data_IF_648948259364
#
_entry.id   IF_648948259364
#
_cell.length_a   1.000
_cell.length_b   1.000
_cell.length_c   1.000
_cell.angle_alpha   90.00
_cell.angle_beta   90.00
_cell.angle_gamma   90.00
#
_symmetry.space_group_name_H-M   'P 1'
#
loop_
_entity.id
_entity.type
_entity.pdbx_description
1 polymer ?
#
# COMPACT_ATOMS: atom_id res chain seq x y z
N UNK A 1 27.06 -5.07 16.64
CA UNK A 1 25.28 -6.05 16.23
C UNK A 1 26.11 -6.42 14.94
N UNK A 2 25.78 -7.59 14.64
CA UNK A 2 25.82 -8.00 13.59
C UNK A 2 24.95 -7.39 12.08
N UNK A 3 25.69 -6.82 10.60
CA UNK A 3 25.13 -6.43 9.89
C UNK A 3 25.34 -7.58 8.48
N UNK A 4 24.18 -7.96 8.13
CA UNK A 4 24.12 -8.34 6.12
C UNK A 4 23.63 -7.14 5.61
N UNK A 5 24.77 -7.08 4.57
CA UNK A 5 24.67 -6.19 3.26
C UNK A 5 24.81 -6.76 2.31
N UNK A 6 24.28 -6.85 1.07
CA UNK A 6 24.55 -6.81 -0.14
C UNK A 6 24.15 -5.55 -1.31
N UNK A 7 25.14 -5.53 -2.26
CA UNK A 7 25.01 -4.40 -3.28
C UNK A 7 24.19 -4.53 -3.74
N UNK A 8 23.32 -3.78 -4.10
CA UNK A 8 22.12 -3.49 -5.40
C UNK A 8 22.22 -2.64 -5.97
N UNK A 9 22.67 -2.88 -7.55
CA UNK A 9 23.11 -1.70 -8.12
C UNK A 9 22.07 -0.91 -8.66
N UNK A 10 21.87 -0.03 -7.65
CA UNK A 10 20.70 1.54 -8.34
C UNK A 10 20.91 2.04 -9.41
N UNK A 11 22.33 1.75 -10.09
CA UNK A 11 22.38 2.81 -11.16
C UNK A 11 21.77 2.47 -12.64
N UNK A 12 20.60 2.97 -13.19
CA UNK A 12 20.28 3.54 -14.32
C UNK A 12 18.56 3.12 -14.33
N UNK A 13 18.28 1.86 -13.40
CA UNK A 13 16.69 1.78 -13.63
C UNK A 13 15.85 2.54 -12.24
N UNK A 14 15.49 3.53 -12.60
CA UNK A 14 14.52 4.05 -11.45
C UNK A 14 13.06 3.16 -11.07
N UNK A 15 13.34 1.57 -11.47
CA UNK A 15 12.30 1.17 -10.81
C UNK A 15 13.06 0.13 -9.54
N UNK A 16 12.82 1.16 -8.45
CA UNK A 16 13.18 0.64 -7.18
C UNK A 16 12.38 -0.78 -6.86
N UNK A 17 10.88 -0.95 -6.86
CA UNK A 17 10.27 -2.15 -6.37
C UNK A 17 10.91 -3.16 -7.29
N UNK A 18 11.11 -3.61 -9.16
CA UNK A 18 11.70 -4.39 -9.54
C UNK A 18 13.24 -4.72 -9.24
N UNK A 19 13.81 -3.31 -8.46
CA UNK A 19 14.98 -4.04 -8.10
C UNK A 19 15.20 -4.86 -6.95
N UNK A 20 13.84 -4.43 -5.68
CA UNK A 20 13.58 -4.54 -4.31
C UNK A 20 13.29 -6.36 -4.75
N UNK A 21 12.47 -6.62 -5.52
CA UNK A 21 11.72 -7.75 -5.57
C UNK A 21 13.26 -8.51 -6.76
N UNK A 22 13.81 -8.62 -7.73
CA UNK A 22 15.01 -9.49 -7.86
C UNK A 22 15.58 -9.76 -6.93
N UNK A 23 15.98 -8.64 -6.50
CA UNK A 23 16.97 -8.91 -5.13
C UNK A 23 16.71 -10.06 -3.93
N UNK A 24 15.46 -9.41 -3.55
CA UNK A 24 14.86 -10.65 -2.23
C UNK A 24 15.04 -12.27 -2.95
N UNK A 25 14.43 -12.43 -4.08
CA UNK A 25 14.53 -13.58 -5.16
C UNK A 25 15.39 -14.11 -5.27
N UNK A 26 16.47 -13.26 -5.51
CA UNK A 26 17.79 -14.01 -5.32
C UNK A 26 18.65 -14.21 -4.14
N UNK A 27 17.93 -14.16 -2.89
CA UNK A 27 18.59 -13.67 -1.62
C UNK A 27 17.59 -15.56 -1.34
N UNK A 28 16.49 -15.52 -1.29
CA UNK A 28 15.56 -16.39 -1.52
C UNK A 28 16.17 -17.96 -1.85
N UNK A 29 16.09 -17.43 -3.30
CA UNK A 29 16.72 -19.26 -4.30
C UNK A 29 17.64 -19.47 -3.65
N UNK A 30 18.90 -19.18 -3.10
CA UNK A 30 20.25 -19.56 -2.64
C UNK A 30 19.49 -21.03 -2.02
N UNK A 31 18.42 -21.21 -1.32
CA UNK A 31 18.00 -22.85 -1.14
C UNK A 31 18.08 -23.69 -2.40
N UNK A 32 17.42 -23.14 -3.50
CA UNK A 32 17.22 -24.01 -4.71
C UNK A 32 18.62 -24.55 -5.18
N UNK A 33 19.52 -23.78 -5.52
CA UNK A 33 21.07 -24.43 -4.98
C UNK A 33 21.66 -25.16 -4.33
N UNK A 34 21.47 -25.12 -3.28
CA UNK A 34 22.48 -26.00 -2.47
C UNK A 34 21.54 -27.47 -2.03
N UNK A 35 20.29 -27.60 -2.64
CA UNK A 35 19.74 -29.15 -2.09
C UNK A 35 19.42 -29.27 -0.47
N UNK A 36 19.42 -28.12 -0.05
CA UNK A 36 18.60 -28.80 1.12
C UNK A 36 18.17 -30.29 1.79
N UNK A 37 18.69 -31.12 2.58
CA UNK A 37 17.77 -31.96 2.89
C UNK A 37 17.72 -31.94 4.14
N UNK A 38 17.62 -30.93 4.80
CA UNK A 38 17.17 -30.70 6.16
C UNK A 38 17.36 -29.16 6.64
N UNK A 39 17.27 -28.36 7.16
CA UNK A 39 16.92 -27.04 7.81
C UNK A 39 18.16 -26.72 8.31
N UNK A 40 18.79 -27.03 7.90
CA UNK A 40 20.28 -26.45 8.59
C UNK A 40 20.88 -25.41 7.62
N UNK A 41 21.78 -24.41 8.66
CA UNK A 41 22.07 -23.25 8.25
C UNK A 41 23.23 -23.41 8.25
N UNK A 42 23.49 -23.49 6.57
CA UNK A 42 25.20 -22.94 6.14
C UNK A 42 25.45 -21.73 5.56
N UNK A 43 26.43 -20.77 6.28
CA UNK A 43 26.54 -19.67 6.18
C UNK A 43 27.11 -19.42 4.78
N UNK A 44 27.66 -20.90 4.12
CA UNK A 44 28.85 -20.58 3.01
C UNK A 44 27.81 -20.76 1.45
N UNK A 45 26.54 -21.36 2.21
CA UNK A 45 25.75 -21.64 0.50
C UNK A 45 24.35 -21.28 1.08
N UNK A 46 23.87 -21.09 1.79
CA UNK A 46 22.63 -20.01 2.15
C UNK A 46 22.67 -18.98 2.96
N UNK A 47 23.77 -18.23 2.94
CA UNK A 47 23.47 -17.21 3.88
C UNK A 47 22.64 -16.03 3.65
N UNK A 48 22.08 -15.59 3.01
CA UNK A 48 21.12 -14.83 2.91
C UNK A 48 19.53 -15.27 2.94
N UNK A 49 19.18 -16.65 2.50
CA UNK A 49 17.99 -17.47 2.31
C UNK A 49 17.98 -17.76 4.28
N UNK A 50 18.80 -18.23 4.43
CA UNK A 50 19.14 -18.96 6.31
C UNK A 50 18.65 -17.51 7.44
N UNK A 51 19.17 -16.44 6.86
CA UNK A 51 18.60 -15.44 7.79
C UNK A 51 17.19 -15.17 7.59
N UNK A 52 16.59 -14.86 6.21
CA UNK A 52 15.27 -14.39 5.72
C UNK A 52 14.14 -15.92 6.49
N UNK A 53 14.40 -17.23 6.36
CA UNK A 53 14.02 -18.21 6.96
C UNK A 53 14.27 -18.56 8.48
N UNK A 54 15.17 -17.96 9.21
CA UNK A 54 15.06 -18.17 10.60
C UNK A 54 13.76 -18.07 11.49
N UNK A 55 13.38 -19.01 11.80
CA UNK A 55 11.89 -19.31 12.40
C UNK A 55 12.38 -18.68 13.81
N UNK A 56 12.93 -18.45 14.59
CA UNK A 56 12.79 -17.75 15.56
C UNK A 56 13.02 -15.89 15.61
N UNK A 57 12.99 -15.65 14.78
CA UNK A 57 13.09 -14.22 14.49
C UNK A 57 11.39 -13.30 13.77
N UNK A 58 10.99 -12.17 14.88
CA UNK A 58 9.72 -12.08 14.95
C UNK A 58 9.87 -10.52 14.52
N UNK A 59 11.17 -9.73 14.27
CA UNK A 59 11.15 -8.59 13.47
C UNK A 59 12.44 -8.31 12.50
N UNK A 60 12.02 -7.86 11.44
CA UNK A 60 12.94 -7.06 10.36
C UNK A 60 12.47 -5.81 9.68
N UNK A 61 13.32 -5.00 9.75
CA UNK A 61 13.48 -3.65 8.62
C UNK A 61 14.41 -3.60 7.45
N UNK A 62 14.37 -3.43 6.54
CA UNK A 62 14.91 -3.10 5.34
C UNK A 62 14.96 -1.31 4.95
N UNK A 63 15.77 -0.87 4.48
CA UNK A 63 16.23 0.47 3.99
C UNK A 63 17.36 0.08 2.69
N UNK A 64 17.19 0.98 1.86
CA UNK A 64 18.00 1.06 0.90
C UNK A 64 18.90 2.58 0.69
N UNK A 65 20.21 2.60 0.36
CA UNK A 65 20.34 4.13 0.32
C UNK A 65 20.72 4.03 -1.45
N UNK A 66 21.08 5.55 -1.79
CA UNK A 66 21.31 5.64 -3.13
C UNK A 66 22.92 5.63 -3.45
N UNK A 67 23.80 6.70 -2.30
CA UNK A 67 24.95 6.50 -2.05
C UNK A 67 25.84 5.56 -2.45
N UNK A 68 25.23 4.05 -1.82
CA UNK A 68 25.92 3.01 -2.04
C UNK A 68 25.27 1.73 -2.58
N UNK A 69 23.97 1.92 -3.37
CA UNK A 69 23.46 1.24 -3.87
C UNK A 69 23.56 -0.08 -3.29
N UNK A 70 22.95 -0.21 -1.70
CA UNK A 70 22.79 -1.12 -1.02
C UNK A 70 20.95 -1.31 -0.75
N UNK A 71 20.68 -2.45 -0.54
CA UNK A 71 19.65 -3.27 0.44
C UNK A 71 19.99 -3.54 1.59
N UNK A 72 19.79 -3.08 2.30
CA UNK A 72 20.41 -3.64 3.84
C UNK A 72 19.08 -4.12 4.75
N UNK A 73 18.74 -5.35 5.20
CA UNK A 73 17.62 -5.85 6.09
C UNK A 73 18.47 -5.90 7.17
N UNK A 74 18.64 -6.00 8.66
CA UNK A 74 18.22 -5.74 9.41
C UNK A 74 16.69 -6.91 10.18
N UNK A 75 17.40 -7.99 11.12
CA UNK A 75 16.77 -9.16 11.38
C UNK A 75 16.60 -8.93 13.08
N UNK A 76 16.14 -9.23 13.80
CA UNK A 76 16.21 -8.83 15.20
C UNK A 76 16.66 -10.46 16.22
N UNK A 77 16.86 -11.77 15.09
CA UNK A 77 17.75 -12.93 15.57
C UNK A 77 18.58 -12.86 14.26
N UNK A 78 20.03 -13.87 14.85
CA UNK A 78 20.77 -14.62 13.92
C UNK A 78 20.75 -15.94 14.05
N UNK A 79 20.62 -16.64 12.54
CA UNK A 79 20.90 -17.98 12.83
C UNK A 79 22.55 -18.33 13.14
N UNK A 80 22.23 -19.41 13.90
CA UNK A 80 23.77 -20.17 13.88
C UNK A 80 24.23 -21.31 13.36
N UNK A 81 25.49 -20.83 12.57
CA UNK A 81 25.93 -21.85 12.07
C UNK A 81 25.74 -23.26 12.56
N UNK A 82 25.19 -24.07 11.78
CA UNK A 82 25.16 -25.57 12.16
C UNK A 82 24.15 -26.08 13.16
N UNK A 83 23.28 -24.71 13.19
CA UNK A 83 21.88 -25.15 13.46
C UNK A 83 20.77 -25.21 12.87
N UNK A 84 19.74 -25.53 13.35
CA UNK A 84 18.18 -26.02 12.68
C UNK A 84 17.60 -24.32 12.09
N UNK A 85 17.27 -24.37 11.16
CA UNK A 85 16.57 -22.51 11.19
C UNK A 85 15.07 -22.90 11.62
N UNK A 86 14.42 -23.81 11.12
CA UNK A 86 12.91 -24.15 12.05
C UNK A 86 12.74 -25.57 12.11
N UNK A 87 12.07 -25.23 12.75
CA UNK A 87 11.12 -27.39 13.02
C UNK A 87 10.93 -27.54 12.04
N UNK A 88 11.32 -28.70 11.42
CA UNK A 88 10.24 -29.68 10.35
C UNK A 88 9.19 -30.01 10.96
N UNK A 89 8.08 -29.66 10.56
CA UNK A 89 6.83 -30.67 10.94
C UNK A 89 5.73 -30.63 10.11
N UNK A 90 4.59 -30.47 10.50
CA UNK A 90 3.57 -30.14 9.62
C UNK A 90 2.80 -28.74 10.12
N UNK A 91 2.41 -27.50 9.69
CA UNK A 91 1.97 -26.32 9.50
C UNK A 91 1.47 -25.79 10.81
N UNK A 92 1.05 -24.71 10.98
CA UNK A 92 0.85 -24.14 12.59
C UNK A 92 -1.33 -24.42 12.04
N UNK A 93 -1.60 -25.13 11.10
CA UNK A 93 -2.86 -25.10 11.04
C UNK A 93 -3.23 -26.51 11.54
N UNK A 94 -2.20 -27.34 11.96
CA UNK A 94 -2.65 -29.02 12.75
C UNK A 94 -1.85 -28.90 13.96
N UNK A 95 -0.48 -28.19 14.29
CA UNK A 95 0.44 -28.55 15.47
C UNK A 95 0.30 -27.00 16.50
N UNK A 96 -0.67 -26.46 16.38
CA UNK A 96 -0.83 -25.14 17.00
C UNK A 96 0.94 -24.40 17.03
N UNK A 97 0.66 -23.28 17.30
CA UNK A 97 1.80 -22.20 16.96
C UNK A 97 2.42 -22.37 18.81
N UNK A 98 3.58 -22.31 18.90
CA UNK A 98 4.61 -22.71 19.84
C UNK A 98 4.34 -21.66 21.04
N UNK A 99 4.42 -22.07 22.18
CA UNK A 99 4.35 -20.97 23.68
C UNK A 99 4.58 -19.69 23.15
N UNK A 100 3.84 -18.51 23.64
CA UNK A 100 3.89 -17.06 23.20
C UNK A 100 4.33 -16.84 21.69
N UNK A 101 3.05 -17.38 21.10
CA UNK A 101 2.56 -17.20 19.93
C UNK A 101 0.84 -16.64 20.02
N UNK A 102 -0.33 -16.12 19.33
CA UNK A 102 -1.44 -16.04 19.53
C UNK A 102 -2.48 -16.62 18.38
N UNK A 103 -1.89 -16.92 17.50
CA UNK A 103 -3.01 -17.48 15.99
C UNK A 103 -2.09 -17.65 14.67
N UNK A 104 -2.45 -19.19 14.58
CA UNK A 104 -1.90 -19.22 13.16
C UNK A 104 -2.89 -17.96 12.02
N UNK A 105 -2.42 -17.22 11.06
CA UNK A 105 -2.23 -16.42 9.90
C UNK A 105 -1.97 -16.91 8.85
N UNK A 106 -2.72 -16.97 8.07
CA UNK A 106 -1.97 -17.79 6.36
C UNK A 106 -0.39 -18.71 6.28
N UNK A 107 -0.13 -19.50 7.48
CA UNK A 107 0.58 -20.65 7.92
C UNK A 107 1.73 -20.26 8.78
N UNK A 108 1.56 -18.46 9.07
CA UNK A 108 2.28 -17.87 9.88
C UNK A 108 1.85 -17.82 11.33
N UNK A 109 2.84 -18.29 12.47
CA UNK A 109 2.16 -17.92 13.85
C UNK A 109 2.46 -16.62 13.94
N UNK A 110 1.56 -16.04 14.32
CA UNK A 110 1.36 -14.49 15.18
C UNK A 110 1.62 -14.17 16.62
N UNK A 111 2.76 -13.19 16.87
CA UNK A 111 3.02 -12.88 18.46
C UNK A 111 1.69 -12.66 18.87
N UNK A 112 1.33 -12.88 20.26
CA UNK A 112 0.55 -12.17 20.92
C UNK A 112 0.22 -10.50 21.46
N UNK A 113 1.59 -9.98 20.80
CA UNK A 113 1.69 -8.75 20.69
C UNK A 113 2.99 -8.48 19.55
N UNK A 114 2.67 -8.98 18.69
CA UNK A 114 3.27 -8.24 17.55
C UNK A 114 2.98 -6.91 17.48
N UNK A 115 3.21 -5.87 17.26
CA UNK A 115 3.54 -4.21 17.53
C UNK A 115 4.41 -4.17 16.22
N UNK A 116 4.34 -4.02 14.93
CA UNK A 116 4.83 -3.58 14.08
C UNK A 116 4.98 -2.02 14.51
N UNK A 117 6.63 -1.70 14.55
CA UNK A 117 6.80 -0.62 14.85
C UNK A 117 5.77 0.70 14.10
N UNK A 118 5.65 1.41 15.06
CA UNK A 118 4.40 2.66 15.09
C UNK A 118 5.41 3.67 14.73
N UNK A 119 6.55 3.67 14.85
CA UNK A 119 7.66 4.68 14.33
C UNK A 119 8.22 3.74 12.85
N UNK A 120 7.73 3.47 12.23
CA UNK A 120 7.92 3.80 10.65
C UNK A 120 8.19 5.16 10.52
N UNK A 121 9.21 5.30 10.30
CA UNK A 121 9.72 6.45 9.37
C UNK A 121 9.54 6.74 7.78
N UNK A 122 8.91 7.52 7.14
CA UNK A 122 8.36 8.91 7.66
C UNK A 122 6.97 8.29 8.36
N UNK A 123 6.57 9.03 9.26
CA UNK A 123 5.49 8.89 9.95
C UNK A 123 3.97 9.44 9.21
N UNK A 124 3.09 8.44 9.33
CA UNK A 124 1.48 9.01 8.82
C UNK A 124 1.16 10.68 9.53
N UNK A 125 0.99 11.06 8.03
CA UNK A 125 0.50 12.57 7.95
C UNK A 125 -0.41 13.04 8.77
N UNK A 126 -0.81 12.37 9.90
CA UNK A 126 -1.78 13.06 11.46
C UNK A 126 -1.01 13.60 12.12
N UNK A 127 -1.52 14.53 12.80
CA UNK A 127 -1.12 14.99 14.43
C UNK A 127 -0.56 14.22 15.80
N UNK A 128 -0.57 14.40 16.53
CA UNK A 128 0.06 13.71 17.55
C UNK A 128 -1.15 12.96 18.00
N UNK A 129 -1.57 11.87 18.34
CA UNK A 129 -2.57 11.55 19.33
C UNK A 129 -4.26 11.26 18.41
N UNK A 130 -3.71 11.64 16.15
CA UNK A 130 -4.61 10.86 15.55
C UNK A 130 -4.06 10.13 14.82
N UNK A 131 -5.39 9.15 13.74
CA UNK A 131 -5.18 8.16 12.85
C UNK A 131 -6.22 7.86 11.90
N UNK A 132 -6.13 7.82 10.80
CA UNK A 132 -6.91 7.00 9.84
C UNK A 132 -6.68 5.92 9.69
N UNK A 133 -5.93 5.13 10.45
CA UNK A 133 -5.65 3.47 9.96
C UNK A 133 -4.87 3.53 8.54
N UNK A 134 -4.20 4.42 7.83
CA UNK A 134 -3.40 4.50 6.96
C UNK A 134 -1.59 4.48 7.20
N UNK A 135 -0.78 4.15 6.66
CA UNK A 135 0.66 4.31 6.84
C UNK A 135 1.02 5.29 6.10
N UNK A 136 1.64 6.11 5.55
CA UNK A 136 2.47 7.56 5.71
C UNK A 136 2.38 6.70 3.52
N UNK A 137 2.79 6.17 3.54
CA UNK A 137 3.22 5.51 2.10
C UNK A 137 1.54 5.35 1.24
N UNK A 138 0.71 4.77 1.96
CA UNK A 138 -0.68 4.52 1.65
C UNK A 138 -1.46 6.18 1.49
N UNK A 139 -1.07 6.75 2.26
CA UNK A 139 -1.40 8.36 2.41
C UNK A 139 -1.21 9.12 1.08
N UNK A 140 0.45 8.97 0.90
CA UNK A 140 0.99 9.82 -0.40
C UNK A 140 0.77 9.10 -1.84
N UNK A 141 0.66 7.81 -1.45
CA UNK A 141 -0.23 7.28 -2.94
C UNK A 141 -1.64 7.98 -3.10
N UNK A 142 -2.48 7.68 -1.86
CA UNK A 142 -3.94 8.38 -2.27
C UNK A 142 -3.69 9.82 -2.71
N UNK A 143 -2.88 10.70 -2.16
CA UNK A 143 -2.40 12.03 -2.37
C UNK A 143 -2.51 12.09 -4.13
N UNK A 144 -1.24 11.16 -4.49
CA UNK A 144 -0.55 11.70 -5.38
C UNK A 144 -1.58 10.94 -6.56
N UNK A 145 -2.09 9.97 -6.72
CA UNK A 145 -2.70 9.52 -7.28
C UNK A 145 -4.38 10.15 -7.84
N UNK A 146 -4.69 10.80 -6.43
CA UNK A 146 -6.00 11.72 -6.49
C UNK A 146 -5.64 12.87 -7.97
N UNK A 147 -4.30 13.87 -7.43
CA UNK A 147 -4.02 14.45 -7.87
C UNK A 147 -3.33 14.01 -9.88
N UNK A 148 -2.67 12.99 -9.58
CA UNK A 148 -2.77 12.78 -11.18
C UNK A 148 -4.00 12.54 -12.25
N UNK A 149 -4.60 11.89 -11.44
CA UNK A 149 -6.20 12.03 -12.47
C UNK A 149 -6.76 13.90 -12.73
N UNK A 150 -6.51 14.26 -11.51
CA UNK A 150 -6.81 15.80 -11.29
C UNK A 150 -5.63 16.72 -12.64
N UNK A 151 -4.63 16.34 -12.40
CA UNK A 151 -4.06 16.81 -13.76
C UNK A 151 -4.58 16.46 -14.69
N UNK A 152 -5.24 15.30 -15.06
CA UNK A 152 -5.81 14.70 -16.82
C UNK A 152 -6.44 15.68 -17.07
N UNK A 153 -7.79 15.69 -15.86
CA UNK A 153 -8.46 16.74 -15.97
C UNK A 153 -8.14 18.44 -16.37
N UNK A 154 -7.17 18.98 -15.86
CA UNK A 154 -6.77 20.32 -15.98
C UNK A 154 -6.03 20.40 -17.22
N UNK A 155 -5.56 19.24 -17.66
CA UNK A 155 -4.68 19.12 -19.04
C UNK A 155 -5.17 18.85 -20.20
N UNK A 156 -6.87 18.65 -20.36
CA UNK A 156 -7.46 17.50 -20.92
C UNK A 156 -7.03 16.17 -21.48
N UNK A 157 -6.36 15.68 -20.88
CA UNK A 157 -5.95 14.44 -20.98
C UNK A 157 -7.23 13.36 -20.38
N UNK A 158 -7.81 13.49 -19.94
CA UNK A 158 -8.54 12.89 -19.06
C UNK A 158 -9.84 12.07 -20.01
N UNK A 159 -9.64 10.87 -20.42
CA UNK A 159 -10.77 10.04 -21.27
C UNK A 159 -12.42 10.36 -20.80
N UNK A 160 -13.49 10.99 -21.46
CA UNK A 160 -15.08 10.33 -21.00
C UNK A 160 -15.15 9.39 -21.74
N UNK A 161 -16.52 9.31 -22.59
CA UNK A 161 -17.47 8.39 -22.92
C UNK A 161 -16.73 8.82 -24.10
N UNK A 162 -17.42 9.90 -24.81
CA UNK A 162 -17.08 10.71 -26.20
C UNK A 162 -15.60 11.25 -26.32
N UNK A 163 -14.65 10.65 -26.05
CA UNK A 163 -13.26 11.02 -26.34
C UNK A 163 -12.44 11.96 -24.95
N UNK A 164 -12.59 13.22 -24.61
CA UNK A 164 -11.96 13.56 -23.83
C UNK A 164 -13.05 14.25 -22.72
N UNK A 165 -12.21 14.63 -21.53
CA UNK A 165 -13.60 15.83 -20.33
C UNK A 165 -12.98 16.69 -21.08
N UNK A 166 -13.78 18.14 -20.23
CA UNK A 166 -13.44 19.68 -21.14
C UNK A 166 -12.16 20.24 -19.83
N UNK A 167 -11.38 20.87 -20.45
CA UNK A 167 -9.95 21.06 -19.61
C UNK A 167 -10.87 22.05 -18.57
N UNK A 168 -9.89 21.71 -17.29
CA UNK A 168 -10.40 22.51 -16.03
C UNK A 168 -9.74 23.84 -16.53
N UNK A 169 -10.37 25.03 -15.98
CA UNK A 169 -9.14 25.96 -15.77
C UNK A 169 -8.70 26.55 -14.58
N UNK A 170 -9.07 26.49 -13.26
CA UNK A 170 -8.80 26.20 -12.00
C UNK A 170 -9.33 25.16 -11.56
N UNK A 171 -7.58 24.23 -11.50
CA UNK A 171 -7.69 22.72 -11.22
C UNK A 171 -6.95 22.62 -9.78
N UNK A 172 -7.05 23.17 -8.45
CA UNK A 172 -5.93 23.01 -7.70
C UNK A 172 -5.69 21.39 -6.90
N UNK A 173 -4.55 21.31 -6.66
CA UNK A 173 -3.81 20.47 -6.14
C UNK A 173 -4.19 19.88 -4.88
N UNK A 174 -5.12 18.85 -4.55
CA UNK A 174 -5.60 18.17 -3.48
C UNK A 174 -3.94 18.20 -1.91
N UNK A 175 -4.48 18.41 -1.21
CA UNK A 175 -3.27 18.22 0.05
C UNK A 175 -4.11 16.79 0.92
N UNK A 176 -3.78 15.52 1.68
CA UNK A 176 -4.17 14.94 2.28
C UNK A 176 -4.14 15.50 4.01
N UNK A 177 -5.72 15.10 3.92
CA UNK A 177 -5.98 16.01 5.56
C UNK A 177 -6.22 14.45 6.62
N UNK A 178 -5.19 13.81 7.25
CA UNK A 178 -5.54 13.02 7.90
C UNK A 178 -6.13 13.28 9.33
N UNK A 179 -5.85 14.33 10.17
CA UNK A 179 -6.73 14.54 11.50
C UNK A 179 -7.96 14.94 11.32
N UNK A 180 -8.41 15.32 10.10
CA UNK A 180 -10.17 15.63 10.32
C UNK A 180 -10.66 14.95 8.99
N UNK A 181 -10.34 14.68 7.89
CA UNK A 181 -10.68 13.79 7.13
C UNK A 181 -10.54 12.53 6.68
N UNK A 182 -8.84 12.08 7.39
CA UNK A 182 -8.90 10.41 7.77
C UNK A 182 -9.65 10.05 9.03
N UNK A 183 -9.32 10.87 9.85
CA UNK A 183 -10.41 10.67 10.90
C UNK A 183 -11.63 10.38 10.84
N UNK A 184 -12.30 11.22 9.89
CA UNK A 184 -13.67 11.05 9.89
C UNK A 184 -13.75 9.58 8.76
N UNK A 185 -13.57 9.33 8.50
CA UNK A 185 -13.13 8.40 6.71
C UNK A 185 -13.08 6.96 8.29
N UNK A 186 -12.06 6.69 8.51
CA UNK A 186 -11.82 5.90 9.79
C UNK A 186 -12.81 5.16 10.80
N UNK A 187 -13.49 6.45 10.96
CA UNK A 187 -14.85 6.19 12.01
C UNK A 187 -15.92 5.81 11.13
N UNK A 188 -16.09 5.79 10.12
CA UNK A 188 -17.54 5.49 8.86
C UNK A 188 -16.74 4.24 8.73
N UNK A 189 -15.80 3.71 8.49
CA UNK A 189 -15.21 2.18 7.95
C UNK A 189 -15.15 1.28 9.38
N UNK A 190 -14.65 1.52 10.53
CA UNK A 190 -14.60 1.06 11.52
C UNK A 190 -15.70 0.50 12.04
N UNK A 191 -17.38 0.93 11.14
CA UNK A 191 -18.29 0.41 11.80
C UNK A 191 -18.49 -1.02 11.10
N UNK A 192 -17.44 -1.19 10.14
CA UNK A 192 -17.56 -2.85 8.87
C UNK A 192 -18.87 -2.75 8.72
N UNK A 193 -19.90 -1.90 8.75
CA UNK A 193 -21.18 -2.00 7.76
C UNK A 193 -20.97 -1.92 6.17
N UNK A 194 -21.95 -2.58 5.56
CA UNK A 194 -22.20 -2.55 4.12
C UNK A 194 -22.69 -1.41 3.35
N UNK A 195 -22.37 -1.03 2.39
CA UNK A 195 -22.80 0.04 2.00
C UNK A 195 -24.48 0.23 1.81
N UNK A 196 -25.02 1.15 1.61
CA UNK A 196 -24.54 2.83 1.29
C UNK A 196 -24.15 2.94 2.61
N UNK A 197 -23.23 4.29 2.46
CA UNK A 197 -22.39 5.16 3.29
C UNK A 197 -23.05 6.05 3.43
N UNK A 198 -23.25 6.90 4.53
CA UNK A 198 -23.51 8.37 4.60
C UNK A 198 -22.23 9.45 5.04
N UNK A 199 -22.28 10.74 3.81
CA UNK A 199 -20.75 11.08 4.59
C UNK A 199 -21.22 12.37 5.17
N UNK A 200 -20.32 12.73 5.81
CA UNK A 200 -20.70 12.86 7.50
C UNK A 200 -20.92 14.62 6.60
N UNK A 201 -21.39 15.36 6.98
CA UNK A 201 -22.32 16.49 7.29
C UNK A 201 -22.12 17.55 6.25
N UNK A 202 -22.14 17.99 4.75
CA UNK A 202 -21.20 19.14 4.66
C UNK A 202 -20.30 18.65 3.91
N UNK A 203 -20.19 17.57 3.69
CA UNK A 203 -19.14 16.37 2.85
C UNK A 203 -19.90 15.65 2.13
N UNK A 204 -18.53 15.27 0.84
CA UNK A 204 -18.79 14.12 -0.31
C UNK A 204 -17.98 13.31 0.12
N UNK A 205 -18.41 11.72 -0.58
CA UNK A 205 -17.74 10.68 -0.50
C UNK A 205 -17.76 9.87 -1.42
N UNK A 206 -16.28 9.15 -1.88
CA UNK A 206 -16.45 8.12 -2.40
C UNK A 206 -16.13 6.66 -1.96
N UNK A 207 -16.82 5.91 -2.08
CA UNK A 207 -16.05 4.27 -1.41
C UNK A 207 -15.87 3.31 -2.43
N UNK A 208 -15.38 2.05 -2.28
CA UNK A 208 -15.21 1.18 -2.79
C UNK A 208 -15.04 -0.17 -1.64
N UNK A 209 -16.12 -0.99 -2.05
CA UNK A 209 -16.30 -1.95 -1.36
C UNK A 209 -16.36 -3.74 -2.47
N UNK A 210 -15.90 -4.60 -1.80
CA UNK A 210 -14.91 -5.99 -2.37
C UNK A 210 -15.59 -7.24 -1.24
N UNK A 211 -16.09 -8.11 -1.93
CA UNK A 211 -16.16 -8.62 -0.69
C UNK A 211 -15.04 -10.16 -0.98
N UNK A 212 -14.24 -9.66 -0.45
CA UNK A 212 -12.80 -10.45 -0.64
C UNK A 212 -12.09 -10.29 0.30
N UNK A 213 -11.41 -11.20 1.15
CA UNK A 213 -10.13 -11.51 2.30
C UNK A 213 -9.06 -11.81 2.06
N UNK A 214 -7.70 -10.44 2.36
CA UNK A 214 -6.27 -11.12 2.50
C UNK A 214 -5.84 -10.03 1.17
N UNK A 215 -6.51 -8.96 0.57
CA UNK A 215 -6.00 -8.20 -0.08
C UNK A 215 -4.76 -7.54 0.41
N UNK A 216 -3.85 -6.71 -0.52
CA UNK A 216 -3.08 -5.62 -0.04
C UNK A 216 -3.57 -4.30 0.05
N UNK A 217 -3.27 -3.75 1.14
CA UNK A 217 -4.00 -2.49 1.17
C UNK A 217 -3.83 -1.54 0.38
N UNK A 218 -2.34 -1.43 -0.14
CA UNK A 218 -2.00 -0.32 -1.21
C UNK A 218 -2.31 -0.55 -2.22
N UNK A 219 -2.79 -1.65 -2.57
CA UNK A 219 -3.12 -2.52 -4.45
C UNK A 219 -4.28 -1.74 -4.39
N UNK A 220 -5.43 -2.43 -2.77
CA UNK A 220 -6.48 -2.17 -3.08
C UNK A 220 -6.75 -0.34 -3.34
N UNK A 221 -6.05 0.18 -2.46
CA UNK A 221 -6.58 1.88 -2.50
C UNK A 221 -6.28 2.42 -4.05
N UNK A 222 -5.32 1.91 -4.76
CA UNK A 222 -4.78 2.21 -6.18
C UNK A 222 -6.04 1.34 -7.38
N UNK A 223 -6.72 0.51 -6.59
CA UNK A 223 -7.96 0.09 -7.58
C UNK A 223 -9.02 0.49 -7.21
N UNK A 224 -9.10 1.44 -6.54
CA UNK A 224 -10.47 1.97 -5.57
C UNK A 224 -10.16 3.59 -6.27
N UNK A 225 -9.57 4.09 -6.24
CA UNK A 225 -9.04 5.65 -7.32
C UNK A 225 -8.98 5.41 -8.80
N UNK A 226 -8.32 4.29 -8.89
CA UNK A 226 -8.33 4.32 -10.91
C UNK A 226 -10.05 4.25 -10.87
N UNK A 227 -10.78 3.14 -9.79
CA UNK A 227 -12.34 2.41 -10.38
C UNK A 227 -13.23 4.23 -10.43
N UNK A 228 -12.80 4.55 -9.27
CA UNK A 228 -14.06 6.36 -9.21
C UNK A 228 -13.33 7.10 -10.49
N UNK A 229 -11.99 6.89 -10.95
CA UNK A 229 -11.46 8.38 -12.08
C UNK A 229 -11.92 7.89 -13.18
N UNK A 230 -12.32 6.35 -13.33
CA UNK A 230 -12.61 5.61 -14.73
C UNK A 230 -13.53 5.99 -15.21
N UNK A 231 -14.77 6.29 -14.08
CA UNK A 231 -16.21 6.55 -14.49
C UNK A 231 -16.40 7.62 -15.35
N UNK A 232 -15.53 8.30 -15.59
CA UNK A 232 -15.64 9.28 -16.75
C UNK A 232 -15.51 8.85 -17.76
N UNK A 233 -15.07 7.52 -18.49
CA UNK A 233 -15.23 7.07 -19.50
C UNK A 233 -16.79 6.56 -19.79
N UNK A 234 -17.77 6.44 -18.73
CA UNK A 234 -19.25 5.84 -19.02
C UNK A 234 -20.01 7.11 -18.81
N UNK A 235 -19.43 8.19 -18.62
CA UNK A 235 -20.79 9.37 -18.90
C UNK A 235 -20.39 10.14 -19.83
N UNK A 236 -21.43 10.70 -19.93
CA UNK A 236 -21.09 11.87 -21.68
C UNK A 236 -20.95 13.40 -20.44
N UNK A 237 -19.61 13.65 -20.63
CA UNK A 237 -19.41 14.71 -20.05
C UNK A 237 -19.59 16.41 -21.11
N UNK A 238 -20.35 16.47 -20.70
CA UNK A 238 -20.67 18.23 -21.64
C UNK A 238 -20.54 19.47 -20.75
N UNK A 239 -20.08 20.77 -21.42
CA UNK A 239 -19.88 22.25 -20.72
C UNK A 239 -21.02 22.50 -20.88
N UNK A 240 -22.18 23.31 -20.04
CA UNK A 240 -22.96 24.04 -20.12
C UNK A 240 -22.66 25.68 -19.70
N UNK A 241 -22.42 26.41 -20.51
CA UNK A 241 -22.27 28.06 -20.31
C UNK A 241 -20.91 28.02 -19.91
N UNK A 242 -19.58 27.21 -20.27
CA UNK A 242 -18.31 26.92 -20.38
C UNK A 242 -17.94 26.17 -18.70
N UNK A 243 -18.82 25.31 -18.11
CA UNK A 243 -18.76 25.14 -16.57
C UNK A 243 -19.33 23.19 -17.20
N UNK A 244 -18.79 22.36 -16.35
CA UNK A 244 -19.27 20.82 -16.05
C UNK A 244 -20.08 20.85 -14.63
N UNK A 245 -21.25 20.44 -14.86
CA UNK A 245 -22.13 20.22 -13.73
C UNK A 245 -22.33 19.20 -13.41
N UNK A 246 -22.57 19.27 -11.80
CA UNK A 246 -22.95 17.65 -11.52
C UNK A 246 -24.49 17.26 -11.30
N UNK A 247 -24.75 17.01 -12.61
CA UNK A 247 -26.14 16.87 -13.22
C UNK A 247 -25.86 15.40 -13.95
N UNK A 248 -26.93 15.03 -14.35
CA UNK A 248 -27.30 13.97 -15.74
C UNK A 248 -26.47 12.95 -15.54
N UNK A 249 -25.79 12.65 -16.48
CA UNK A 249 -25.42 11.31 -16.59
C UNK A 249 -23.95 11.43 -15.79
N UNK A 250 -22.91 12.61 -15.14
CA UNK A 250 -22.09 13.46 -14.48
C UNK A 250 -22.57 12.22 -12.94
N UNK A 251 -23.60 12.67 -12.69
CA UNK A 251 -24.31 12.13 -11.60
C UNK A 251 -24.95 10.59 -11.71
N UNK A 252 -25.19 10.17 -12.68
CA UNK A 252 -25.54 8.87 -12.69
C UNK A 252 -24.75 8.03 -12.45
N UNK A 253 -23.47 8.48 -13.46
CA UNK A 253 -22.40 7.10 -13.96
C UNK A 253 -21.09 7.70 -13.48
N UNK A 254 -20.30 9.20 -13.30
CA UNK A 254 -19.58 9.63 -12.93
C UNK A 254 -19.35 9.90 -11.38
N UNK A 255 -19.77 10.03 -10.43
CA UNK A 255 -20.44 10.70 -9.46
C UNK A 255 -19.17 10.46 -8.14
N UNK A 256 -18.16 9.89 -8.31
CA UNK A 256 -16.80 9.16 -7.34
C UNK A 256 -15.95 10.37 -8.52
N UNK A 257 -15.97 10.19 -9.59
CA UNK A 257 -14.95 11.10 -10.24
C UNK A 257 -14.99 11.97 -10.43
N UNK A 258 -16.72 12.79 -10.39
CA UNK A 258 -16.90 14.43 -9.84
C UNK A 258 -16.07 14.69 -8.81
N UNK A 259 -16.44 13.93 -7.98
CA UNK A 259 -15.98 13.70 -6.58
C UNK A 259 -14.33 13.96 -6.55
N UNK A 260 -13.79 13.11 -7.10
CA UNK A 260 -11.75 13.51 -7.12
C UNK A 260 -11.71 14.16 -7.94
N UNK A 261 -12.46 15.16 -8.85
CA UNK A 261 -11.88 16.61 -9.91
C UNK A 261 -12.87 17.32 -9.56
N UNK A 262 -13.44 17.59 -8.45
CA UNK A 262 -13.85 18.77 -8.05
C UNK A 262 -13.24 20.35 -7.99
N UNK A 263 -13.13 21.15 -8.65
CA UNK A 263 -12.83 22.68 -8.45
C UNK A 263 -13.46 23.80 -7.96
N UNK A 264 -13.03 24.21 -7.60
CA UNK A 264 -14.01 25.38 -6.81
C UNK A 264 -14.12 26.41 -8.14
N UNK A 265 -15.22 26.68 -8.08
CA UNK A 265 -15.98 27.47 -8.88
C UNK A 265 -15.56 28.79 -9.28
N UNK A 266 -15.11 29.26 -10.16
CA UNK A 266 -14.64 30.56 -10.32
C UNK A 266 -16.48 31.42 -9.74
N UNK A 267 -16.14 32.46 -8.66
CA UNK A 267 -16.92 33.21 -8.80
C UNK A 267 -16.79 34.38 -9.74
N UNK A 268 -18.25 34.23 -10.90
CA UNK A 268 -17.92 35.24 -11.93
C UNK A 268 -18.97 36.57 -10.92
#
# INVERSE_FOLDING_TARGET
MPQHNTSIKLAGDCNINELTTKTLNKWWNEVKSSGLTAPTYDETKIKNFGIMANGPTTGFACTYNKCSNKLLCLYDQKPTKGNVLYQAGSDCTKDDCKPGTSSCVKYLCRLPKYVPSEDALPKPMCGAGTTDGMTYEMQMTVQDMINYYRRLVGTGWAKAKNGYAPIAKLMPNLVYNCDVLGKLSKTITDKCEKPPYTAALGRTMSYHYVEKTGFNSKTFLQEAIKTWAEQSKQADIQTIGGAVFYQDDVQQKASDWANVTKSVASSS
#
